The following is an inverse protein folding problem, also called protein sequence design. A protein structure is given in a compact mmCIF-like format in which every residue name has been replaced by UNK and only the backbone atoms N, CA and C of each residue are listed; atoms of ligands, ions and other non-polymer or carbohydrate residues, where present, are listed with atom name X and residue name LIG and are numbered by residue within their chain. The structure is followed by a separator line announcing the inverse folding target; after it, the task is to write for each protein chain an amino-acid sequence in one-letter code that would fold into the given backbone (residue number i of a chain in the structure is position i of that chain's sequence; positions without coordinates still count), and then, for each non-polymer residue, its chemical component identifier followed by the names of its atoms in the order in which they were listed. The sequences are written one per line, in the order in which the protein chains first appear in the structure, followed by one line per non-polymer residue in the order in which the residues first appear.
data_IF_819967477484
#
_entry.id   IF_819967477484
#
_cell.length_a   1.000
_cell.length_b   1.000
_cell.length_c   1.000
_cell.angle_alpha   90.00
_cell.angle_beta   90.00
_cell.angle_gamma   90.00
#
_symmetry.space_group_name_H-M   'P 1'
#
loop_
_entity.id
_entity.type
_entity.pdbx_description
1 polymer ?
#
# COMPACT_ATOMS: atom_id res chain seq x y z
N UNK A 1 -11.92 -26.14 -14.21
CA UNK A 1 -11.54 -25.53 -12.69
C UNK A 1 -11.40 -23.91 -13.08
N UNK A 2 -11.81 -23.27 -11.52
CA UNK A 2 -12.15 -21.79 -11.58
C UNK A 2 -10.26 -21.38 -12.09
N UNK A 3 -10.19 -20.56 -12.60
CA UNK A 3 -8.82 -19.82 -13.55
C UNK A 3 -8.64 -18.57 -12.82
N UNK A 4 -7.59 -18.09 -12.50
CA UNK A 4 -6.88 -17.13 -12.32
C UNK A 4 -6.08 -16.20 -13.51
N UNK A 5 -6.33 -14.95 -13.25
CA UNK A 5 -5.16 -14.64 -14.08
C UNK A 5 -4.87 -12.94 -14.38
N UNK A 6 -3.50 -13.30 -14.41
CA UNK A 6 -2.95 -11.73 -13.99
C UNK A 6 -1.67 -11.38 -14.72
N UNK A 7 -0.95 -10.33 -14.52
CA UNK A 7 -0.01 -9.56 -15.62
C UNK A 7 1.37 -10.79 -15.35
N UNK A 8 2.11 -10.60 -16.43
CA UNK A 8 2.73 -11.08 -16.40
C UNK A 8 4.44 -10.14 -16.11
N UNK A 9 5.55 -10.63 -15.70
CA UNK A 9 6.83 -9.64 -15.27
C UNK A 9 6.81 -8.72 -14.02
N UNK A 10 8.01 -7.81 -14.36
CA UNK A 10 7.75 -7.31 -12.99
C UNK A 10 6.66 -5.85 -12.86
N UNK A 11 6.78 -4.96 -13.95
CA UNK A 11 6.03 -3.84 -13.92
C UNK A 11 4.34 -4.07 -14.16
N UNK A 12 3.95 -3.06 -13.72
CA UNK A 12 2.45 -3.05 -14.32
C UNK A 12 1.89 -2.52 -15.73
N UNK A 13 1.13 -2.70 -16.37
CA UNK A 13 0.62 -2.23 -17.62
C UNK A 13 -0.33 -1.43 -17.13
N UNK A 14 0.37 0.18 -18.32
CA UNK A 14 -0.58 1.74 -17.72
C UNK A 14 -2.28 1.21 -17.44
N UNK A 15 -2.50 1.80 -16.50
CA UNK A 15 -3.87 1.90 -15.92
C UNK A 15 -5.55 1.85 -16.58
N UNK A 16 -4.82 2.97 -17.74
CA UNK A 16 -5.80 3.17 -19.38
C UNK A 16 -5.51 1.95 -20.12
N UNK A 17 -4.40 1.26 -20.26
CA UNK A 17 -4.83 -0.29 -21.20
C UNK A 17 -5.31 -1.21 -20.33
N UNK A 18 -5.41 -1.48 -18.80
CA UNK A 18 -5.96 -2.02 -18.23
C UNK A 18 -7.41 -1.83 -18.15
N UNK A 19 -7.60 -0.39 -18.11
CA UNK A 19 -9.04 0.10 -18.10
C UNK A 19 -9.52 -0.63 -19.56
N UNK A 20 -9.25 -0.71 -20.54
CA UNK A 20 -9.45 -1.01 -22.15
C UNK A 20 -10.02 -2.68 -22.08
N UNK A 21 -8.93 -3.19 -20.99
CA UNK A 21 -8.88 -5.07 -21.21
C UNK A 21 -9.47 -5.36 -20.72
N UNK A 22 -10.48 -4.66 -19.53
CA UNK A 22 -11.14 -5.41 -18.43
C UNK A 22 -12.58 -4.60 -19.35
N UNK A 23 -12.76 -3.34 -19.71
CA UNK A 23 -14.10 -3.27 -20.23
C UNK A 23 -14.62 -3.71 -21.59
N UNK A 24 -13.77 -3.95 -22.41
CA UNK A 24 -13.86 -4.94 -23.23
C UNK A 24 -14.37 -6.68 -22.94
N UNK A 25 -13.29 -6.68 -22.27
CA UNK A 25 -13.75 -8.62 -21.33
C UNK A 25 -14.80 -8.28 -20.59
N UNK A 26 -15.42 -7.58 -20.01
CA UNK A 26 -16.70 -7.87 -18.70
C UNK A 26 -17.38 -7.06 -19.39
N UNK A 27 -17.94 -6.20 -20.59
CA UNK A 27 -18.37 -5.60 -21.19
C UNK A 27 -19.04 -4.35 -20.38
N UNK A 28 -18.50 -3.28 -19.32
CA UNK A 28 -18.40 -2.51 -18.85
C UNK A 28 -18.85 -1.11 -19.15
N UNK A 29 -18.98 -0.41 -18.60
CA UNK A 29 -18.66 1.40 -18.63
C UNK A 29 -17.11 1.76 -18.86
N UNK A 30 -17.01 3.10 -19.26
CA UNK A 30 -15.13 3.14 -18.93
C UNK A 30 -14.82 3.73 -17.68
N UNK A 31 -15.78 3.91 -16.80
CA UNK A 31 -15.90 4.76 -15.61
C UNK A 31 -16.09 3.77 -14.62
N UNK A 32 -16.25 2.50 -14.55
CA UNK A 32 -16.34 1.12 -13.79
C UNK A 32 -15.31 0.52 -14.17
N UNK A 33 -14.57 0.38 -15.51
CA UNK A 33 -13.66 -0.11 -15.82
C UNK A 33 -12.34 0.49 -15.68
N UNK A 34 -12.30 1.98 -15.75
CA UNK A 34 -11.13 2.67 -14.52
C UNK A 34 -11.01 2.26 -13.27
N UNK A 35 -11.87 2.43 -12.45
CA UNK A 35 -12.12 2.19 -11.39
C UNK A 35 -11.73 0.88 -10.63
N UNK A 36 -11.90 -0.33 -11.55
CA UNK A 36 -11.24 -1.83 -11.55
C UNK A 36 -9.90 -1.71 -11.98
N UNK A 37 -9.54 -0.95 -13.27
CA UNK A 37 -8.25 -1.06 -13.55
C UNK A 37 -7.12 -0.53 -12.23
N UNK A 38 -7.50 0.88 -11.62
CA UNK A 38 -6.85 1.04 -10.71
C UNK A 38 -7.00 0.78 -9.18
N UNK A 39 -7.74 -0.57 -9.26
CA UNK A 39 -7.79 -1.32 -7.67
C UNK A 39 -7.31 -2.64 -8.26
N UNK A 40 -7.08 -3.68 -9.43
CA UNK A 40 -6.83 -5.23 -9.79
C UNK A 40 -5.62 -5.05 -9.22
N UNK A 41 -4.46 -4.17 -9.86
CA UNK A 41 -2.89 -4.67 -9.03
C UNK A 41 -3.06 -5.36 -9.83
N UNK A 42 -2.72 -5.79 -11.26
CA UNK A 42 -2.64 -6.77 -12.15
C UNK A 42 -3.35 -7.93 -12.00
N UNK A 43 -4.07 -8.42 -10.67
CA UNK A 43 -4.65 -9.57 -11.00
C UNK A 43 -6.06 -8.68 -11.42
N UNK A 44 -6.17 -9.91 -12.81
CA UNK A 44 -7.55 -9.24 -13.65
C UNK A 44 -8.36 -9.75 -13.62
N UNK A 45 -8.69 -11.52 -13.13
CA UNK A 45 -9.90 -12.03 -12.91
C UNK A 45 -9.24 -13.09 -12.07
N UNK A 46 -10.12 -13.64 -11.02
CA UNK A 46 -10.04 -14.72 -10.02
C UNK A 46 -11.26 -15.73 -10.23
N UNK A 47 -11.17 -16.85 -9.83
CA UNK A 47 -12.55 -17.63 -10.19
C UNK A 47 -13.42 -17.93 -11.33
N UNK A 48 -12.68 -17.86 -12.38
CA UNK A 48 -12.87 -17.64 -13.96
C UNK A 48 -13.13 -19.00 -14.41
N UNK A 49 -14.48 -19.20 -15.25
CA UNK A 49 -14.68 -20.33 -15.87
C UNK A 49 -13.26 -20.32 -16.90
N UNK A 50 -13.67 -21.44 -17.50
CA UNK A 50 -12.64 -21.52 -19.20
C UNK A 50 -12.67 -20.49 -19.96
N UNK A 51 -14.27 -20.27 -20.14
CA UNK A 51 -14.87 -19.15 -21.01
C UNK A 51 -14.22 -17.88 -20.91
N UNK A 52 -14.99 -17.78 -19.26
CA UNK A 52 -14.08 -16.20 -19.15
C UNK A 52 -12.96 -16.34 -18.90
N UNK A 53 -11.99 -16.72 -18.51
CA UNK A 53 -10.76 -17.03 -18.57
C UNK A 53 -9.85 -16.52 -20.42
N UNK A 54 -10.21 -17.13 -20.89
CA UNK A 54 -10.07 -17.35 -22.41
C UNK A 54 -10.71 -15.96 -22.90
N UNK A 55 -11.51 -15.68 -23.13
CA UNK A 55 -12.16 -14.24 -23.12
C UNK A 55 -11.00 -13.19 -23.05
N UNK A 56 -10.56 -12.97 -21.56
CA UNK A 56 -9.86 -11.95 -20.93
C UNK A 56 -8.52 -12.26 -21.54
N UNK A 57 -8.29 -13.43 -21.64
CA UNK A 57 -6.82 -13.51 -22.57
C UNK A 57 -6.59 -13.19 -23.81
N UNK A 58 -7.58 -13.27 -24.55
CA UNK A 58 -7.94 -12.66 -25.70
C UNK A 58 -7.95 -11.19 -26.11
N UNK A 59 -8.97 -10.50 -24.91
CA UNK A 59 -8.83 -9.29 -25.10
C UNK A 59 -7.32 -8.71 -24.19
N UNK A 60 -6.21 -9.39 -23.29
CA UNK A 60 -5.36 -8.81 -23.42
C UNK A 60 -4.23 -8.95 -24.21
N UNK A 61 -4.00 -9.75 -25.04
CA UNK A 61 -3.05 -9.94 -26.47
C UNK A 61 -3.85 -9.11 -27.28
N UNK A 62 -4.79 -8.90 -27.43
CA UNK A 62 -5.61 -7.55 -28.13
C UNK A 62 -4.83 -6.54 -28.15
N UNK A 63 -4.45 -6.00 -26.54
CA UNK A 63 -4.40 -5.12 -26.08
C UNK A 63 -2.40 -5.15 -25.68
N UNK A 64 -1.75 -6.15 -26.04
CA UNK A 64 -0.21 -6.26 -25.93
C UNK A 64 -0.13 -6.62 -24.65
N UNK A 65 -0.90 -6.72 -23.42
CA UNK A 65 -1.00 -7.00 -21.92
C UNK A 65 -0.26 -8.60 -21.64
N UNK A 66 0.72 -8.83 -21.19
CA UNK A 66 1.37 -10.27 -21.70
C UNK A 66 0.50 -10.66 -20.09
N UNK A 67 0.05 -11.69 -19.69
CA UNK A 67 -0.60 -12.36 -18.88
C UNK A 67 -0.27 -13.64 -18.43
N UNK A 68 -0.59 -14.27 -17.41
CA UNK A 68 -0.41 -15.71 -16.87
C UNK A 68 -1.24 -16.02 -16.21
N UNK A 69 -2.17 -17.17 -17.08
CA UNK A 69 -3.00 -17.88 -16.56
C UNK A 69 -2.64 -19.33 -15.56
N UNK A 70 -2.82 -19.03 -14.52
CA UNK A 70 -3.61 -20.51 -13.56
C UNK A 70 -4.76 -21.37 -13.77
N UNK A 71 -4.70 -22.73 -13.50
CA UNK A 71 -5.73 -23.32 -13.86
C UNK A 71 -6.47 -23.47 -12.01
N UNK A 72 -5.47 -23.31 -10.85
CA UNK A 72 -6.17 -23.63 -9.57
C UNK A 72 -5.39 -22.32 -8.88
N UNK A 73 -6.37 -21.73 -8.13
CA UNK A 73 -6.22 -21.14 -7.00
C UNK A 73 -4.74 -21.00 -6.83
N UNK A 74 -4.01 -19.93 -6.68
CA UNK A 74 -2.45 -19.99 -5.86
C UNK A 74 -2.77 -20.28 -4.64
N UNK A 75 -1.38 -20.64 -4.24
CA UNK A 75 -1.93 -20.47 -2.42
C UNK A 75 -2.26 -19.12 -1.97
N UNK A 76 -2.19 -18.39 -0.91
CA UNK A 76 -2.58 -17.67 0.06
C UNK A 76 -1.18 -17.29 0.27
N UNK A 77 -0.59 -15.81 0.43
CA UNK A 77 0.75 -15.22 0.79
C UNK A 77 1.04 -15.51 2.12
N UNK A 78 1.87 -16.09 2.61
CA UNK A 78 2.33 -16.29 4.14
C UNK A 78 1.80 -15.23 5.34
N UNK A 79 1.74 -15.82 5.98
CA UNK A 79 1.22 -14.38 7.07
C UNK A 79 2.66 -13.96 7.01
N UNK A 80 2.40 -12.04 7.21
CA UNK A 80 3.42 -11.00 7.57
C UNK A 80 4.09 -11.25 8.74
N UNK A 81 5.20 -11.95 9.27
CA UNK A 81 6.03 -11.33 10.48
C UNK A 81 6.28 -10.25 10.46
N UNK A 82 6.36 -9.34 11.61
CA UNK A 82 6.30 -8.19 11.79
C UNK A 82 8.28 -7.97 12.29
N UNK A 83 8.49 -7.02 11.64
CA UNK A 83 9.84 -6.46 11.69
C UNK A 83 10.27 -5.56 12.32
N UNK A 84 10.65 -5.52 13.41
CA UNK A 84 11.15 -4.25 14.50
C UNK A 84 12.38 -3.65 13.66
N UNK A 85 13.56 -4.60 13.40
CA UNK A 85 14.97 -3.66 13.14
C UNK A 85 15.00 -4.32 11.91
N UNK A 86 15.88 -3.99 10.93
CA UNK A 86 16.59 -4.41 9.96
C UNK A 86 18.32 -3.81 9.58
N UNK A 87 19.14 -4.58 9.66
CA UNK A 87 20.73 -4.32 9.69
C UNK A 87 20.86 -4.86 8.40
N UNK A 88 21.94 -4.39 7.31
CA UNK A 88 22.77 -5.07 6.70
C UNK A 88 24.04 -4.92 6.59
N UNK A 89 24.38 -5.64 6.77
CA UNK A 89 26.14 -5.92 7.10
C UNK A 89 26.77 -7.14 6.55
N UNK A 90 27.82 -6.93 6.48
CA UNK A 90 28.83 -8.68 5.91
C UNK A 90 28.03 -8.94 4.84
N UNK A 91 27.43 -8.42 3.68
CA UNK A 91 26.64 -9.05 2.61
C UNK A 91 25.37 -10.12 3.09
N UNK A 92 24.71 -9.63 4.54
CA UNK A 92 23.54 -10.10 5.02
C UNK A 92 22.74 -8.85 5.04
N UNK A 93 21.00 -9.24 4.83
CA UNK A 93 20.55 -8.86 5.65
C UNK A 93 19.70 -9.63 7.17
N UNK A 94 19.94 -8.62 7.64
CA UNK A 94 18.84 -9.47 9.36
C UNK A 94 18.12 -8.64 9.71
N UNK A 95 17.07 -9.16 9.84
CA UNK A 95 15.66 -8.91 10.07
C UNK A 95 15.50 -9.50 11.76
N UNK A 96 15.30 -8.47 12.60
CA UNK A 96 14.57 -8.51 13.91
C UNK A 96 13.08 -8.62 14.08
N UNK A 97 12.30 -10.01 14.49
CA UNK A 97 11.42 -10.52 14.41
C UNK A 97 10.93 -10.60 15.71
N UNK A 98 9.55 -10.59 16.24
CA UNK A 98 10.00 -11.23 17.75
C UNK A 98 9.67 -12.85 17.28
N UNK A 99 9.55 -13.83 16.74
CA UNK A 99 9.60 -15.04 16.29
C UNK A 99 11.14 -15.40 16.12
N UNK A 100 12.07 -14.25 16.31
CA UNK A 100 13.73 -15.11 16.32
C UNK A 100 14.26 -13.59 15.23
N UNK A 101 15.82 -13.71 14.68
CA UNK A 101 15.90 -12.69 13.95
C UNK A 101 16.38 -13.70 12.59
N UNK A 102 15.62 -13.21 11.75
CA UNK A 102 16.13 -13.84 10.09
C UNK A 102 16.94 -12.80 9.13
N UNK A 103 18.14 -13.99 8.94
CA UNK A 103 19.19 -13.52 8.37
C UNK A 103 19.19 -14.15 6.89
N UNK A 104 19.34 -13.22 5.79
CA UNK A 104 18.94 -13.98 4.07
C UNK A 104 19.93 -13.00 3.78
N UNK A 105 20.89 -13.74 2.46
CA UNK A 105 21.06 -12.98 1.26
C UNK A 105 20.41 -12.73 0.50
N UNK A 106 21.25 -11.50 -0.58
CA UNK A 106 20.64 -10.83 -1.67
C UNK A 106 19.64 -11.68 -2.38
N UNK A 107 20.33 -12.82 -2.90
CA UNK A 107 19.72 -13.95 -3.88
C UNK A 107 18.20 -14.32 -2.82
N UNK A 108 18.29 -14.57 -2.01
CA UNK A 108 17.14 -15.15 -0.88
C UNK A 108 15.93 -14.05 -0.94
N UNK A 109 16.22 -13.02 -1.71
CA UNK A 109 14.82 -11.96 -1.43
C UNK A 109 14.18 -11.79 -2.88
N UNK A 110 13.27 -11.80 -3.13
CA UNK A 110 12.36 -12.48 -4.05
C UNK A 110 11.20 -11.20 -4.40
N UNK A 111 10.76 -10.65 -3.64
CA UNK A 111 9.99 -9.60 -3.59
C UNK A 111 10.03 -8.15 -2.71
N UNK A 112 9.91 -7.17 -3.17
CA UNK A 112 10.01 -5.65 -2.20
C UNK A 112 8.96 -5.14 -2.81
N UNK A 113 8.31 -5.01 -1.68
CA UNK A 113 6.41 -4.84 -2.78
C UNK A 113 6.29 -3.45 -0.86
N UNK A 114 6.07 -2.04 -1.69
CA UNK A 114 6.45 -1.23 -0.39
C UNK A 114 5.23 -0.18 -1.10
N UNK A 115 4.31 0.17 0.03
CA UNK A 115 2.95 1.00 -0.74
C UNK A 115 3.01 2.18 0.76
N UNK A 116 2.73 3.39 0.59
CA UNK A 116 1.78 4.36 1.30
C UNK A 116 0.53 4.18 1.86
N UNK A 117 0.30 4.19 2.76
CA UNK A 117 -1.50 3.80 3.04
C UNK A 117 -1.77 4.80 4.20
N UNK A 118 -2.82 5.67 3.86
CA UNK A 118 -3.46 6.53 4.20
C UNK A 118 -4.27 5.65 5.73
N UNK A 119 -3.89 6.32 6.79
CA UNK A 119 -4.71 5.42 7.85
C UNK A 119 -5.69 6.43 8.41
N UNK A 120 -6.95 6.33 8.71
CA UNK A 120 -7.72 7.32 9.16
C UNK A 120 -7.87 6.93 10.60
N UNK A 121 -7.62 7.85 11.81
CA UNK A 121 -8.07 7.54 12.91
C UNK A 121 -8.98 9.01 13.45
N UNK A 122 -9.94 8.44 14.49
CA UNK A 122 -10.32 9.48 15.29
C UNK A 122 -10.32 9.66 16.37
N UNK A 123 -9.51 11.29 16.52
CA UNK A 123 -9.21 12.11 17.67
C UNK A 123 -9.92 12.61 18.22
N UNK A 124 -10.65 12.71 19.77
CA UNK A 124 -11.12 13.07 20.67
C UNK A 124 -10.84 14.42 20.60
N UNK A 125 -10.69 16.35 19.68
CA UNK A 125 -10.19 17.07 20.62
C UNK A 125 -11.38 17.72 21.78
N UNK A 126 -10.79 17.94 22.77
CA UNK A 126 -11.53 19.18 23.42
C UNK A 126 -11.52 20.58 23.19
N UNK A 127 -12.02 21.06 22.21
CA UNK A 127 -12.49 22.29 21.82
C UNK A 127 -13.25 23.29 23.09
N UNK A 128 -12.86 24.75 23.11
CA UNK A 128 -13.61 25.41 23.63
C UNK A 128 -14.59 26.18 22.87
N UNK A 129 -15.90 25.75 23.00
CA UNK A 129 -16.79 26.44 22.36
C UNK A 129 -16.80 27.51 22.88
N UNK A 130 -16.69 28.89 22.37
CA UNK A 130 -18.03 29.96 22.85
C UNK A 130 -18.91 29.99 22.61
N UNK A 131 -19.95 30.81 23.20
CA UNK A 131 -21.41 30.91 22.86
C UNK A 131 -21.60 31.19 21.41
N UNK A 132 -22.58 30.56 20.68
CA UNK A 132 -22.84 30.95 19.00
C UNK A 132 -22.82 32.35 18.75
N UNK A 133 -22.73 32.70 17.76
CA UNK A 133 -22.90 34.15 17.01
C UNK A 133 -24.43 34.67 17.40
N UNK A 134 -25.50 33.67 17.41
CA UNK A 134 -26.71 33.76 18.04
C UNK A 134 -27.03 34.44 19.48
N UNK A 135 -26.23 33.26 20.31
CA UNK A 135 -26.21 33.45 21.86
C UNK A 135 -25.57 35.21 22.48
N UNK A 136 -24.48 35.38 21.32
CA UNK A 136 -23.91 36.56 21.63
C UNK A 136 -24.57 37.79 20.76
N UNK A 137 -25.17 38.24 20.17
CA UNK A 137 -26.46 38.68 19.74
C UNK A 137 -27.65 39.15 20.85
N UNK A 138 -28.03 37.83 21.01
CA UNK A 138 -28.88 38.33 21.74
C UNK A 138 -28.75 38.82 23.29
N UNK A 139 -27.55 38.01 23.64
CA UNK A 139 -27.12 38.80 24.99
C UNK A 139 -27.04 40.62 24.62
N UNK A 140 -26.24 40.65 23.71
CA UNK A 140 -25.88 42.25 22.94
C UNK A 140 -27.36 43.09 23.32
N UNK A 141 -28.14 42.70 22.42
CA UNK A 141 -29.64 43.09 22.44
C UNK A 141 -30.65 43.53 23.77
N UNK A 142 -30.13 42.37 24.70
CA UNK A 142 -30.79 42.45 25.90
C UNK A 142 -29.92 43.43 26.41
N UNK A 143 -28.71 43.29 26.93
CA UNK A 143 -27.74 44.78 26.89
C UNK A 143 -28.43 46.30 26.86
N UNK A 144 -28.69 46.42 25.72
CA UNK A 144 -28.70 47.45 24.58
C UNK A 144 -30.51 47.97 25.34
N UNK A 145 -30.83 46.83 25.46
CA UNK A 145 -32.88 47.51 26.19
C UNK A 145 -32.33 47.81 27.07
N UNK A 146 -32.03 46.72 28.19
CA UNK A 146 -32.01 47.06 29.47
C UNK A 146 -31.08 47.78 29.97
N UNK A 147 -29.77 48.42 29.69
CA UNK A 147 -28.75 49.07 29.89
C UNK A 147 -27.84 47.55 31.24
N UNK A 148 -28.00 47.24 31.55
CA UNK A 148 -27.66 46.10 32.20
C UNK A 148 -26.53 45.25 31.55
N UNK A 149 -24.72 45.37 32.39
CA UNK A 149 -24.09 44.53 31.64
C UNK A 149 -24.54 42.79 31.78
N UNK A 150 -25.01 42.53 31.26
CA UNK A 150 -24.88 40.87 30.86
C UNK A 150 -23.95 39.73 30.41
N UNK A 151 -22.83 39.26 31.19
CA UNK A 151 -21.38 38.75 30.79
C UNK A 151 -21.81 37.12 29.64
N UNK A 152 -20.78 37.67 28.73
CA UNK A 152 -20.87 36.83 27.12
C UNK A 152 -20.98 35.42 27.29
N UNK A 153 -20.98 34.59 28.50
CA UNK A 153 -20.80 33.59 28.96
C UNK A 153 -19.66 32.47 29.20
N UNK A 154 -19.87 31.77 29.87
CA UNK A 154 -18.90 30.52 30.07
C UNK A 154 -18.91 29.76 28.86
N UNK A 155 -17.20 29.65 28.32
CA UNK A 155 -16.67 28.65 27.18
C UNK A 155 -17.43 27.75 27.94
N UNK A 156 -18.05 26.36 27.10
CA UNK A 156 -18.18 24.94 27.71
C UNK A 156 -16.89 24.50 26.49
N UNK A 157 -16.53 23.24 27.25
CA UNK A 157 -15.40 22.42 26.76
C UNK A 157 -16.47 21.28 25.52
N UNK A 158 -16.40 21.25 24.36
CA UNK A 158 -16.95 20.18 24.00
C UNK A 158 -15.90 19.00 23.50
N UNK A 159 -15.76 18.10 23.56
CA UNK A 159 -15.31 17.13 22.96
C UNK A 159 -15.80 16.86 21.62
N UNK A 160 -15.11 17.01 20.54
CA UNK A 160 -15.31 17.27 19.08
C UNK A 160 -14.27 15.91 18.59
N UNK A 161 -15.00 14.63 17.82
CA UNK A 161 -14.02 13.45 17.46
C UNK A 161 -13.64 14.42 15.93
N UNK A 162 -12.32 14.71 16.21
CA UNK A 162 -11.87 14.83 14.65
C UNK A 162 -11.37 13.96 13.74
N UNK A 163 -12.05 13.65 12.69
CA UNK A 163 -11.31 12.88 11.69
C UNK A 163 -10.14 13.65 11.72
N UNK A 164 -9.33 12.45 11.68
CA UNK A 164 -7.41 12.82 11.08
C UNK A 164 -6.99 11.94 10.11
N UNK A 165 -6.08 11.98 9.09
CA UNK A 165 -5.26 11.05 8.44
C UNK A 165 -4.15 10.89 8.57
N UNK A 166 -2.96 10.32 8.67
CA UNK A 166 -1.70 10.18 8.60
C UNK A 166 -1.62 9.10 7.60
N UNK A 167 -0.37 9.01 6.75
CA UNK A 167 0.43 8.61 5.83
C UNK A 167 0.92 7.36 6.52
N UNK A 168 1.38 5.53 6.52
CA UNK A 168 1.68 4.89 6.92
C UNK A 168 2.14 4.01 6.31
N UNK A 169 3.93 4.47 6.18
CA UNK A 169 4.44 3.20 5.56
C UNK A 169 4.75 1.78 5.56
N UNK A 170 4.46 1.02 4.32
CA UNK A 170 4.49 -0.17 4.87
C UNK A 170 5.38 -0.86 3.65
N UNK A 171 6.16 -1.68 4.16
CA UNK A 171 7.05 -3.03 2.84
C UNK A 171 6.86 -4.30 3.19
N UNK A 172 6.38 -5.05 2.72
CA UNK A 172 6.48 -6.49 2.77
C UNK A 172 7.73 -7.08 1.66
N UNK A 173 8.37 -8.11 2.52
CA UNK A 173 9.92 -8.61 2.25
C UNK A 173 9.29 -10.56 1.71
N UNK A 174 9.16 -10.55 0.41
CA UNK A 174 8.94 -12.39 0.62
C UNK A 174 10.44 -12.61 -0.07
N UNK A 175 10.72 -13.97 1.04
CA UNK A 175 11.80 -14.54 0.33
C UNK A 175 11.40 -15.38 -0.44
N UNK A 176 12.64 -16.45 -0.84
CA UNK A 176 12.26 -17.04 -2.13
C UNK A 176 11.28 -18.76 -2.32
N UNK A 177 10.52 -18.85 -3.37
CA UNK A 177 9.74 -20.02 -3.14
C UNK A 177 8.46 -19.60 -1.66
N UNK A 178 8.46 -18.48 -1.70
CA UNK A 178 7.16 -17.69 -0.38
C UNK A 178 7.51 -18.33 0.61
N UNK A 179 8.60 -18.58 1.54
CA UNK A 179 8.90 -19.73 2.49
C UNK A 179 8.68 -18.71 3.48
N UNK A 180 8.98 -17.16 3.71
CA UNK A 180 8.25 -16.20 4.47
C UNK A 180 7.74 -15.08 3.87
N UNK A 181 7.01 -14.15 4.75
CA UNK A 181 6.89 -12.94 4.44
C UNK A 181 7.18 -12.09 5.39
N UNK A 182 8.31 -11.20 5.37
CA UNK A 182 8.22 -10.40 6.45
C UNK A 182 7.75 -8.76 6.16
N UNK A 183 7.02 -7.92 7.76
CA UNK A 183 6.26 -6.66 7.25
C UNK A 183 7.10 -5.80 8.16
N UNK A 184 7.74 -4.79 7.29
CA UNK A 184 7.99 -3.65 7.83
C UNK A 184 7.38 -2.41 7.80
N UNK A 185 6.55 -1.46 9.05
CA UNK A 185 5.99 -0.81 9.54
C UNK A 185 6.87 0.91 9.59
N UNK A 186 6.84 1.78 9.02
CA UNK A 186 7.89 2.64 9.50
C UNK A 186 7.52 3.48 10.63
N UNK A 187 6.06 2.98 11.63
CA UNK A 187 6.04 3.44 12.87
C UNK A 187 6.44 2.99 13.70
N UNK A 188 6.75 1.27 13.70
CA UNK A 188 7.22 0.32 14.20
C UNK A 188 8.73 0.29 14.26
N UNK A 189 9.29 0.66 13.61
CA UNK A 189 10.64 -0.11 12.99
C UNK A 189 12.07 1.27 13.80
N UNK A 190 12.52 0.32 14.15
CA UNK A 190 14.26 1.25 14.57
C UNK A 190 14.86 0.89 13.67
N UNK A 191 15.12 2.01 12.95
CA UNK A 191 16.30 2.99 11.95
C UNK A 191 17.36 2.99 12.62
N UNK A 192 17.82 2.69 13.78
CA UNK A 192 19.43 2.93 13.98
C UNK A 192 20.18 1.54 13.14
N UNK A 193 19.77 0.92 12.13
CA UNK A 193 21.24 0.26 11.04
C UNK A 193 20.70 1.17 10.12
N UNK A 194 20.59 2.40 10.12
CA UNK A 194 21.10 3.16 9.12
C UNK A 194 22.21 4.22 9.36
N UNK A 195 22.45 3.83 10.70
CA UNK A 195 23.68 4.53 11.04
C UNK A 195 24.14 6.17 10.62
N UNK A 196 25.10 6.84 9.97
CA UNK A 196 24.87 7.70 9.49
C UNK A 196 23.54 8.33 8.38
N UNK A 197 22.85 7.58 7.70
CA UNK A 197 22.41 7.98 6.77
C UNK A 197 20.98 8.04 7.63
N UNK A 198 20.98 7.90 9.05
CA UNK A 198 19.46 8.10 9.65
C UNK A 198 19.19 9.72 9.80
N UNK A 199 17.88 9.62 9.46
CA UNK A 199 17.57 11.20 9.47
C UNK A 199 16.46 11.36 11.06
N UNK A 200 15.72 13.30 11.62
CA UNK A 200 15.05 12.47 12.38
C UNK A 200 13.30 12.29 11.75
N UNK A 201 13.34 12.03 10.68
CA UNK A 201 11.52 11.40 10.09
C UNK A 201 11.95 9.83 10.04
N UNK A 202 11.13 9.45 10.36
CA UNK A 202 10.35 8.24 10.40
C UNK A 202 9.91 7.72 8.58
N UNK A 203 9.48 8.61 7.78
CA UNK A 203 9.31 8.54 6.62
C UNK A 203 10.48 8.66 5.35
N UNK A 204 11.27 9.68 6.23
CA UNK A 204 12.86 9.67 4.77
C UNK A 204 13.54 8.24 5.39
N UNK A 205 13.42 7.88 6.76
CA UNK A 205 14.52 6.73 7.12
C UNK A 205 13.62 5.12 6.45
N UNK A 206 12.38 5.24 6.22
CA UNK A 206 12.10 4.56 5.66
C UNK A 206 12.00 4.28 4.29
N UNK A 207 11.92 5.60 3.35
CA UNK A 207 12.25 5.38 2.42
C UNK A 207 13.68 5.01 1.88
N UNK A 208 14.76 5.74 2.78
CA UNK A 208 16.12 5.45 2.74
C UNK A 208 16.46 3.56 2.72
N UNK A 209 15.98 2.82 3.78
CA UNK A 209 15.72 1.78 4.07
C UNK A 209 15.24 1.10 3.05
N UNK A 210 14.06 1.51 2.19
CA UNK A 210 14.01 0.64 0.73
C UNK A 210 15.17 1.19 0.14
N UNK A 211 15.45 1.68 -0.14
CA UNK A 211 16.81 2.21 -1.45
C UNK A 211 17.74 1.09 -0.67
N UNK A 212 18.01 0.82 0.50
CA UNK A 212 19.07 0.11 1.35
C UNK A 212 18.86 -0.96 0.40
N UNK A 213 17.59 -1.94 0.44
CA UNK A 213 17.05 -3.26 0.56
C UNK A 213 16.56 -3.35 -1.04
N UNK A 214 16.41 -2.52 -2.10
CA UNK A 214 16.76 -2.60 -3.47
C UNK A 214 17.92 -2.43 -3.78
N UNK A 215 19.16 -2.53 -3.52
CA UNK A 215 20.47 -2.15 -3.92
C UNK A 215 21.01 -3.70 -3.00
N UNK A 216 20.94 -3.71 -2.10
CA UNK A 216 21.39 -5.15 -1.64
C UNK A 216 20.35 -6.25 -2.29
N UNK A 217 19.43 -6.19 -2.85
CA UNK A 217 18.83 -7.84 -3.73
C UNK A 217 18.22 -6.72 -5.13
N UNK A 218 19.16 -6.17 -5.74
CA UNK A 218 18.44 -5.60 -7.25
C UNK A 218 18.21 -6.43 -8.40
N UNK A 219 17.71 -7.85 -8.09
CA UNK A 219 17.34 -8.92 -8.38
C UNK A 219 15.82 -9.13 -8.07
N UNK A 220 15.24 -8.75 -6.99
CA UNK A 220 14.20 -8.91 -5.93
C UNK A 220 12.99 -8.18 -7.27
N UNK A 221 11.83 -8.13 -7.69
CA UNK A 221 11.16 -7.60 -7.81
C UNK A 221 10.70 -6.66 -7.31
N UNK A 222 10.18 -5.55 -7.77
CA UNK A 222 9.84 -4.19 -7.29
C UNK A 222 8.35 -3.92 -7.41
N UNK A 223 7.18 -3.61 -6.16
CA UNK A 223 6.29 -3.04 -6.98
C UNK A 223 6.04 -1.83 -7.13
N UNK A 224 4.71 -0.69 -7.68
CA UNK A 224 4.77 0.19 -7.95
C UNK A 224 5.24 1.33 -6.75
N UNK A 225 5.03 1.28 -5.80
CA UNK A 225 5.14 2.13 -4.58
C UNK A 225 6.55 1.99 -4.03
N UNK A 226 7.52 1.05 -4.10
CA UNK A 226 8.72 0.80 -3.90
C UNK A 226 9.85 1.60 -5.09
N UNK A 227 8.84 1.21 -6.22
CA UNK A 227 9.19 1.79 -7.72
C UNK A 227 9.27 3.92 -7.41
N UNK A 228 8.17 4.20 -7.40
CA UNK A 228 7.77 5.33 -6.79
C UNK A 228 8.72 5.97 -5.41
N UNK A 229 9.37 5.27 -4.55
CA UNK A 229 9.76 5.92 -3.37
C UNK A 229 11.13 6.21 -4.22
N UNK A 230 11.73 5.08 -4.53
CA UNK A 230 13.35 4.97 -5.53
C UNK A 230 13.47 6.56 -6.17
N UNK A 231 12.29 6.11 -7.00
CA UNK A 231 12.15 7.49 -8.41
C UNK A 231 12.25 9.13 -7.76
N UNK A 232 11.68 8.44 -6.10
CA UNK A 232 11.63 10.49 -5.53
C UNK A 232 9.96 10.67 -5.73
N UNK A 233 9.22 10.01 -6.41
CA UNK A 233 8.03 10.31 -7.36
C UNK A 233 6.73 10.76 -6.00
N UNK A 234 6.10 11.85 -6.06
CA UNK A 234 4.92 11.67 -5.26
C UNK A 234 4.15 10.76 -4.82
N UNK A 235 4.00 10.23 -3.85
CA UNK A 235 3.49 8.96 -3.16
C UNK A 235 1.83 9.02 -3.05
N UNK A 236 1.43 10.48 -2.72
CA UNK A 236 -0.34 10.30 -2.49
C UNK A 236 -0.57 10.00 -3.98
N UNK A 237 -0.63 9.29 -5.27
CA UNK A 237 -1.02 9.28 -5.81
C UNK A 237 -0.99 8.11 -6.91
N UNK A 238 -0.78 7.38 -6.12
CA UNK A 238 -0.55 5.68 -6.17
C UNK A 238 -1.76 5.10 -6.02
N UNK A 239 -2.48 5.29 -5.17
CA UNK A 239 -3.90 4.72 -5.00
C UNK A 239 -4.24 3.43 -3.93
N UNK A 240 -2.81 3.30 -3.56
CA UNK A 240 -2.92 2.31 -2.22
C UNK A 240 -4.51 2.95 -1.18
N UNK A 241 -5.64 2.25 -0.98
CA UNK A 241 -6.51 2.67 -0.11
C UNK A 241 -6.38 1.81 1.18
N UNK A 242 -5.61 0.80 1.09
CA UNK A 242 -5.71 -0.40 2.13
C UNK A 242 -4.30 -0.59 2.30
N UNK A 243 -3.91 -1.88 3.56
CA UNK A 243 -3.16 -3.13 3.12
C UNK A 243 -3.95 -3.94 2.25
N UNK A 244 -4.94 -4.48 1.94
CA UNK A 244 -5.36 -5.25 1.10
C UNK A 244 -4.91 -5.06 -0.62
N UNK A 245 -4.49 -3.57 -0.78
CA UNK A 245 -4.07 -3.32 -2.18
C UNK A 245 -2.47 -3.86 -2.33
N UNK A 246 -1.90 -3.41 -1.00
CA UNK A 246 -0.17 -3.77 -0.93
C UNK A 246 -0.42 -5.77 -1.25
N UNK A 247 -0.99 -6.17 -0.34
CA UNK A 247 -1.12 -7.50 -0.30
C UNK A 247 -1.45 -8.03 -2.12
N UNK A 248 -2.83 -7.77 -2.50
CA UNK A 248 -2.44 -8.08 -4.04
C UNK A 248 -1.98 -7.93 -4.73
N UNK A 249 -1.14 -6.70 -4.62
CA UNK A 249 -0.22 -6.93 -5.78
C UNK A 249 1.47 -7.70 -5.47
N UNK A 250 1.64 -7.96 -4.07
CA UNK A 250 2.66 -8.56 -3.35
C UNK A 250 2.63 -10.04 -4.17
N UNK A 251 0.91 -10.32 -4.01
CA UNK A 251 0.85 -11.71 -4.45
C UNK A 251 0.87 -11.65 -6.01
N UNK A 252 0.47 -11.08 -6.85
CA UNK A 252 0.81 -10.90 -8.36
C UNK A 252 2.34 -10.73 -8.18
N UNK A 253 3.68 -10.19 -8.08
CA UNK A 253 4.91 -9.95 -8.07
C UNK A 253 4.71 -11.54 -7.75
N UNK A 254 4.63 -12.19 -6.65
CA UNK A 254 5.44 -13.16 -6.25
C UNK A 254 5.01 -14.48 -7.28
N UNK A 255 3.46 -14.43 -7.97
CA UNK A 255 3.35 -15.24 -8.57
C UNK A 255 4.16 -14.86 -10.01
N UNK A 256 4.33 -13.89 -10.56
CA UNK A 256 5.27 -13.70 -11.84
C UNK A 256 6.49 -13.82 -11.29
N UNK A 257 7.23 -13.43 -10.31
CA UNK A 257 8.29 -13.94 -9.92
C UNK A 257 8.22 -15.49 -10.29
N UNK A 258 7.90 -16.22 -9.32
CA UNK A 258 7.86 -18.21 -9.48
C UNK A 258 7.70 -18.29 -10.78
N UNK A 259 7.18 -17.72 -12.05
CA UNK A 259 6.83 -17.90 -13.15
C UNK A 259 8.28 -17.73 -13.85
N UNK A 260 8.90 -16.56 -13.58
CA UNK A 260 9.94 -15.94 -14.40
C UNK A 260 11.05 -17.50 -14.23
N UNK A 261 11.15 -17.63 -12.86
CA UNK A 261 12.13 -18.90 -12.43
C UNK A 261 11.98 -20.13 -12.90
N UNK A 262 10.90 -20.54 -13.26
CA UNK A 262 10.52 -21.71 -14.05
C UNK A 262 10.81 -21.55 -15.54
N UNK A 263 10.43 -20.28 -16.01
CA UNK A 263 10.92 -20.79 -17.57
C UNK A 263 12.57 -20.41 -18.20
N UNK A 264 12.69 -19.28 -17.23
CA UNK A 264 14.31 -19.19 -17.04
C UNK A 264 15.66 -19.94 -16.49
N UNK A 265 15.29 -20.91 -15.79
CA UNK A 265 16.06 -22.09 -15.10
C UNK A 265 15.94 -23.38 -15.60
N UNK A 266 15.66 -23.59 -17.28
CA UNK A 266 15.70 -24.54 -18.46
C UNK A 266 16.58 -24.84 -19.19
#
# INVERSE_FOLDING_TARGET
MPGLIFTAGEELPPVQVLARVLGAAVKTDPDTAALAARRCWGLLGAGLDDAAAAALEEQCAVFAVPVIKLADAPPPLPVPVPVKKVVIENGAAVFSCEAGPVSCSPDDLSVLAAAPIKEEFFRTVTASEGPSAGAKAMRLGIMAVTGLPIGLGKSREVKKDVKSSELSFYMDVVLNGGRARLRLASDDLDFSGLKEKKTYSSQVNFRVLCGELAAFAPQAFKNAGLRAMLAGRPLLLLGYDSLADLEKETLRLTLARAHTNRVGGG
#
